data_IF_201491072301
#
_entry.id   IF_201491072301
#
_cell.length_a   1.000
_cell.length_b   1.000
_cell.length_c   1.000
_cell.angle_alpha   90.00
_cell.angle_beta   90.00
_cell.angle_gamma   90.00
#
_symmetry.space_group_name_H-M   'P 1'
#
loop_
_entity.id
_entity.type
_entity.pdbx_description
1 polymer ?
#
# COMPACT_ATOMS: atom_id res chain seq x y z
N UNK A 1 8.58 3.16 -38.79
CA UNK A 1 9.67 3.37 -37.80
C UNK A 1 8.08 3.77 -36.58
N UNK A 2 8.45 1.97 -35.41
CA UNK A 2 7.64 2.10 -34.24
C UNK A 2 8.64 2.33 -33.22
N UNK A 3 8.98 3.44 -32.93
CA UNK A 3 9.53 4.28 -31.65
C UNK A 3 8.86 3.38 -30.66
N UNK A 4 9.60 2.20 -30.01
CA UNK A 4 9.31 1.54 -29.04
C UNK A 4 9.56 2.53 -28.02
N UNK A 5 8.42 2.81 -27.27
CA UNK A 5 8.39 3.84 -25.82
C UNK A 5 9.34 2.73 -25.21
N UNK A 6 10.61 3.12 -24.34
CA UNK A 6 10.81 2.74 -23.38
C UNK A 6 10.08 2.80 -22.05
N UNK A 7 9.07 2.30 -21.46
CA UNK A 7 7.98 2.10 -20.07
C UNK A 7 9.30 2.14 -19.00
N UNK A 8 9.41 3.00 -18.49
CA UNK A 8 10.76 2.68 -17.67
C UNK A 8 10.12 2.57 -16.09
N UNK A 9 8.87 1.40 -16.06
CA UNK A 9 8.51 0.66 -14.61
C UNK A 9 9.33 0.45 -13.79
N UNK A 10 9.13 1.07 -12.51
CA UNK A 10 9.89 0.13 -11.31
C UNK A 10 8.83 -0.62 -10.94
N UNK A 11 9.24 -2.20 -10.81
CA UNK A 11 8.33 -3.42 -9.88
C UNK A 11 8.93 -3.26 -8.10
N UNK A 12 7.54 -2.60 -7.20
CA UNK A 12 7.71 -3.12 -5.70
C UNK A 12 7.31 -4.40 -5.79
N UNK A 13 8.31 -5.54 -5.11
CA UNK A 13 7.69 -6.69 -4.35
C UNK A 13 7.42 -6.64 -2.68
N UNK A 14 6.11 -6.97 -2.88
CA UNK A 14 5.92 -6.82 -0.95
C UNK A 14 5.29 -8.31 -0.89
N UNK A 15 5.56 -8.44 0.61
CA UNK A 15 5.71 -9.79 1.23
C UNK A 15 4.29 -9.88 1.77
N UNK A 16 3.33 -10.75 2.17
CA UNK A 16 1.99 -10.64 2.83
C UNK A 16 1.96 -9.62 4.15
N UNK A 17 2.91 -9.67 4.55
CA UNK A 17 2.92 -9.08 6.09
C UNK A 17 3.65 -7.36 5.67
N UNK A 18 3.80 -7.44 4.77
CA UNK A 18 3.96 -5.55 4.30
C UNK A 18 2.43 -5.11 3.79
N UNK A 19 2.19 -6.16 3.02
CA UNK A 19 0.84 -5.72 1.92
C UNK A 19 0.08 -5.25 2.73
N UNK A 20 -0.16 -5.94 3.71
CA UNK A 20 -1.59 -5.90 4.76
C UNK A 20 -1.27 -4.24 6.13
N UNK A 21 0.03 -4.67 6.28
CA UNK A 21 0.60 -3.06 7.03
C UNK A 21 0.33 -2.14 5.92
N UNK A 22 0.60 -1.67 4.78
CA UNK A 22 0.59 -0.87 3.88
C UNK A 22 -0.68 -0.48 3.90
N UNK A 23 -1.38 -1.58 3.18
CA UNK A 23 -3.06 -1.34 2.69
C UNK A 23 -3.78 -0.81 4.29
N UNK A 24 -3.34 -1.10 5.33
CA UNK A 24 -4.41 -0.63 6.27
C UNK A 24 -3.73 1.06 6.54
N UNK A 25 -2.51 0.99 6.50
CA UNK A 25 -2.36 2.88 6.57
C UNK A 25 -2.82 3.60 5.95
N UNK A 26 -3.01 2.86 4.18
CA UNK A 26 -3.60 3.73 2.93
C UNK A 26 -4.54 4.03 3.08
N UNK A 27 -5.59 2.90 3.55
CA UNK A 27 -6.88 2.79 3.85
C UNK A 27 -7.37 4.30 4.83
N UNK A 28 -6.72 3.95 6.26
CA UNK A 28 -7.42 4.86 6.79
C UNK A 28 -6.36 6.29 6.68
N UNK A 29 -5.93 6.25 5.98
CA UNK A 29 -4.59 7.85 5.44
C UNK A 29 -6.10 8.46 4.22
N UNK A 30 -6.39 7.80 3.24
CA UNK A 30 -7.62 8.17 2.37
C UNK A 30 -9.05 8.18 2.56
N UNK A 31 -9.27 7.40 4.29
CA UNK A 31 -10.09 8.18 4.82
C UNK A 31 -10.11 9.45 5.58
N UNK A 32 -9.31 9.69 5.76
CA UNK A 32 -9.24 11.57 6.27
C UNK A 32 -8.73 12.57 5.74
N UNK A 33 -9.59 13.95 5.72
CA UNK A 33 -8.89 15.12 4.66
C UNK A 33 -7.34 15.39 5.22
N UNK A 34 -7.08 14.87 3.90
CA UNK A 34 -5.04 15.57 4.40
C UNK A 34 -4.82 17.22 3.38
N UNK A 35 -5.75 17.66 3.07
CA UNK A 35 -6.17 18.48 2.32
C UNK A 35 -4.02 19.63 1.89
N UNK A 36 -3.97 19.97 3.41
CA UNK A 36 -2.90 20.50 3.46
C UNK A 36 -1.67 19.74 3.65
N UNK A 37 -1.59 18.66 3.47
CA UNK A 37 0.02 17.60 3.48
C UNK A 37 0.20 17.51 2.14
N UNK A 38 -0.55 17.46 1.29
CA UNK A 38 -0.06 17.56 -0.06
C UNK A 38 0.44 18.30 -0.92
N UNK A 39 1.60 18.74 -2.00
CA UNK A 39 1.91 19.85 -2.49
C UNK A 39 0.97 20.04 -3.88
N UNK A 40 0.66 18.88 -4.54
CA UNK A 40 0.29 18.43 -5.87
C UNK A 40 -1.46 17.84 -5.50
N UNK A 41 -2.11 17.94 -6.21
CA UNK A 41 -2.98 16.46 -6.07
C UNK A 41 -2.84 15.22 -7.12
N UNK A 42 -1.40 15.37 -7.93
CA UNK A 42 -1.08 13.67 -8.22
C UNK A 42 -0.60 12.97 -7.41
N UNK A 43 0.29 13.92 -5.79
CA UNK A 43 0.55 12.38 -5.16
C UNK A 43 -0.50 11.65 -3.93
N UNK A 44 -1.97 12.83 -4.00
CA UNK A 44 -2.77 12.57 -3.32
C UNK A 44 -3.12 10.99 -4.37
N UNK A 45 -3.37 11.34 -5.69
CA UNK A 45 -3.60 10.65 -6.62
C UNK A 45 -3.14 9.15 -6.60
N UNK A 46 -1.96 9.18 -6.86
CA UNK A 46 -0.49 8.51 -6.73
C UNK A 46 -1.10 7.17 -4.95
N UNK A 47 -1.07 7.65 -4.12
CA UNK A 47 -1.48 7.11 -3.14
C UNK A 47 -3.06 5.71 -2.79
N UNK A 48 -4.20 6.90 -3.61
CA UNK A 48 -5.35 5.98 -3.73
C UNK A 48 -5.23 4.83 -4.81
N UNK A 49 -4.00 5.42 -5.69
CA UNK A 49 -4.20 4.42 -6.97
C UNK A 49 -3.56 2.83 -6.44
N UNK A 50 -2.49 3.34 -5.67
CA UNK A 50 -1.88 2.33 -4.74
C UNK A 50 -2.57 1.43 -3.73
N UNK A 51 -3.27 2.09 -2.99
CA UNK A 51 -4.58 1.42 -2.26
C UNK A 51 -5.35 0.26 -2.99
N UNK A 52 -6.08 0.98 -4.21
CA UNK A 52 -6.54 0.54 -4.85
C UNK A 52 -5.99 -1.04 -5.76
N UNK A 53 -4.63 -0.97 -5.96
CA UNK A 53 -4.26 -1.79 -6.27
C UNK A 53 -3.35 -2.48 -5.12
N UNK A 54 -3.56 -2.37 -3.68
CA UNK A 54 -3.17 -4.04 -2.88
C UNK A 54 -4.88 -4.19 -2.18
N UNK A 55 -5.82 -3.55 -2.11
CA UNK A 55 -6.89 -4.25 -2.22
C UNK A 55 -7.32 -5.11 -2.61
N UNK A 56 -7.12 -5.33 -4.32
CA UNK A 56 -7.17 -6.67 -5.23
C UNK A 56 -6.36 -7.87 -4.68
N UNK A 57 -5.11 -7.32 -4.09
CA UNK A 57 -4.16 -8.88 -3.69
C UNK A 57 -4.97 -8.78 -2.09
N UNK A 58 -5.64 -8.45 -1.46
CA UNK A 58 -5.67 -8.39 -0.46
C UNK A 58 -7.41 -9.43 -0.32
N UNK A 59 -8.19 -9.40 -1.03
CA UNK A 59 -9.39 -10.22 -1.17
C UNK A 59 -9.16 -11.83 -1.12
N UNK A 60 -8.01 -11.40 -2.02
CA UNK A 60 -7.21 -13.20 -2.25
C UNK A 60 -6.21 -13.71 -1.40
N UNK A 61 -5.57 -13.13 -0.38
CA UNK A 61 -4.76 -13.31 0.41
C UNK A 61 -5.07 -13.78 1.89
N UNK A 62 -6.16 -12.93 2.23
CA UNK A 62 -6.56 -12.45 3.81
C UNK A 62 -8.26 -12.69 4.19
N UNK A 63 -7.99 -13.48 4.84
CA UNK A 63 -9.68 -13.54 5.91
C UNK A 63 -10.57 -13.38 6.87
N UNK A 64 -11.47 -13.39 7.36
CA UNK A 64 -12.31 -12.88 8.08
C UNK A 64 -11.47 -12.24 9.42
N UNK A 65 -10.07 -12.55 9.74
CA UNK A 65 -9.55 -12.44 11.30
C UNK A 65 -8.18 -11.36 10.67
N UNK A 66 -9.06 -10.04 10.02
CA UNK A 66 -7.91 -8.96 9.29
C UNK A 66 -7.32 -8.37 10.45
N UNK A 67 -7.82 -8.43 11.13
CA UNK A 67 -6.91 -7.87 12.60
C UNK A 67 -6.01 -8.48 13.45
N UNK A 68 -6.26 -9.40 13.50
CA UNK A 68 -5.00 -10.50 14.15
C UNK A 68 -4.02 -10.22 13.08
N UNK A 69 -3.91 -10.84 12.19
CA UNK A 69 -3.12 -11.09 10.63
C UNK A 69 -2.20 -9.68 10.77
N UNK A 70 -3.13 -8.95 10.77
CA UNK A 70 -2.21 -7.07 10.67
C UNK A 70 -1.57 -6.95 12.16
N UNK A 71 -2.24 -7.46 13.41
CA UNK A 71 -1.14 -7.38 14.41
C UNK A 71 0.38 -8.19 14.76
N UNK A 72 -0.08 -10.00 14.28
CA UNK A 72 0.96 -10.20 13.96
C UNK A 72 2.01 -9.92 12.99
N UNK A 73 1.67 -9.13 11.67
CA UNK A 73 2.73 -8.93 10.47
C UNK A 73 3.13 -7.38 11.39
N UNK A 74 2.45 -6.91 11.93
CA UNK A 74 3.13 -5.64 12.58
C UNK A 74 4.59 -6.11 13.68
N UNK A 75 3.72 -6.95 14.65
CA UNK A 75 5.06 -7.29 15.37
C UNK A 75 6.65 -8.00 14.58
N UNK A 76 6.39 -8.89 13.30
CA UNK A 76 7.16 -9.27 12.33
C UNK A 76 8.03 -7.96 12.05
N UNK A 77 7.21 -7.09 11.49
CA UNK A 77 8.21 -5.91 10.54
C UNK A 77 8.96 -5.10 11.50
N UNK A 78 8.47 -4.94 12.84
CA UNK A 78 8.43 -3.80 13.37
C UNK A 78 10.05 -4.22 13.99
N UNK A 79 11.30 -2.90 13.59
CA UNK A 79 12.64 -3.19 14.41
C UNK A 79 12.33 -3.35 16.09
N UNK A 80 12.96 -4.38 16.49
CA UNK A 80 13.11 -5.02 17.94
C UNK A 80 14.57 -3.78 18.15
N UNK A 81 14.93 -2.64 18.21
CA UNK A 81 15.69 -2.43 18.75
C UNK A 81 16.51 -3.13 19.64
N UNK A 82 18.09 -3.42 19.80
CA UNK A 82 18.71 -3.72 20.79
C UNK A 82 19.82 -2.61 21.08
#
# INVERSE_FOLDING_TARGET
MESSMINNSVCLKLSNDETIILFDWLSRFNECDHASLFQDQAEERILFDMEAILEKCMNEIFDSDYKQQLLEAREKIRDHMH
#
